data_IF_495303130631
#
_entry.id   IF_495303130631
#
_cell.length_a   1.000
_cell.length_b   1.000
_cell.length_c   1.000
_cell.angle_alpha   90.00
_cell.angle_beta   90.00
_cell.angle_gamma   90.00
#
_symmetry.space_group_name_H-M   'P 1'
#
loop_
_entity.id
_entity.type
_entity.pdbx_description
1 polymer ?
#
# COMPACT_ATOMS: atom_id res chain seq x y z
N UNK A 1 -15.48 -10.85 -2.92
CA UNK A 1 -15.13 -9.87 -1.55
C UNK A 1 -13.75 -9.26 -2.47
N UNK A 2 -13.77 -7.91 -1.74
CA UNK A 2 -12.36 -7.39 -2.39
C UNK A 2 -11.52 -7.45 -0.98
N UNK A 3 -10.38 -8.21 -1.43
CA UNK A 3 -8.97 -8.46 -0.78
C UNK A 3 -8.20 -7.19 -0.74
N UNK A 4 -7.35 -6.92 0.37
CA UNK A 4 -6.73 -6.22 1.11
C UNK A 4 -5.05 -6.57 1.03
N UNK A 5 -4.22 -5.86 0.54
CA UNK A 5 -2.85 -6.40 0.45
C UNK A 5 -2.03 -4.96 1.25
N UNK A 6 -1.28 -5.05 2.71
CA UNK A 6 -1.09 -4.54 3.16
C UNK A 6 0.34 -4.95 3.27
N UNK A 7 1.17 -3.49 2.49
CA UNK A 7 2.44 -3.65 2.51
C UNK A 7 3.58 -2.34 4.07
N UNK A 8 4.01 -3.22 4.89
CA UNK A 8 4.40 -2.35 6.16
C UNK A 8 6.21 -1.98 5.93
N UNK A 9 6.10 -0.88 5.46
CA UNK A 9 7.72 -0.48 4.59
C UNK A 9 8.43 0.24 6.09
N UNK A 10 8.95 -0.74 6.89
CA UNK A 10 9.58 -0.31 8.02
C UNK A 10 10.83 0.70 7.31
N UNK A 11 11.51 0.05 7.00
CA UNK A 11 13.41 0.34 6.51
C UNK A 11 12.93 0.32 4.50
N UNK A 12 14.03 1.39 4.07
CA UNK A 12 13.64 1.11 2.73
C UNK A 12 15.16 1.77 2.32
N UNK A 13 15.60 0.59 1.79
CA UNK A 13 17.57 1.27 1.44
C UNK A 13 17.17 1.66 0.56
N UNK A 14 16.48 1.03 -0.95
CA UNK A 14 16.59 1.42 -2.39
C UNK A 14 15.31 1.81 -2.74
N UNK A 15 14.77 3.41 -2.71
CA UNK A 15 13.54 4.14 -2.84
C UNK A 15 13.64 3.49 -4.67
N UNK A 16 14.36 4.02 -5.50
CA UNK A 16 13.95 4.03 -6.78
C UNK A 16 13.53 2.39 -7.45
N UNK A 17 14.13 1.49 -6.56
CA UNK A 17 14.04 -0.38 -6.17
C UNK A 17 12.38 -0.94 -5.88
N UNK A 18 12.82 -0.29 -4.71
CA UNK A 18 11.33 -0.09 -3.99
C UNK A 18 9.88 0.08 -4.77
N UNK A 19 9.66 1.64 -4.97
CA UNK A 19 8.69 1.72 -6.12
C UNK A 19 8.59 1.14 -7.14
N UNK A 20 9.66 0.40 -8.08
CA UNK A 20 9.66 -0.50 -8.95
C UNK A 20 9.03 -1.82 -8.29
N UNK A 21 9.16 -2.15 -7.60
CA UNK A 21 8.77 -3.72 -6.85
C UNK A 21 7.28 -3.26 -6.38
N UNK A 22 7.04 -2.94 -6.23
CA UNK A 22 5.56 -2.39 -5.35
C UNK A 22 4.93 -1.70 -6.92
N UNK A 23 5.08 -1.05 -7.73
CA UNK A 23 4.09 -0.82 -8.65
C UNK A 23 4.06 -2.11 -9.91
N UNK A 24 5.47 -2.57 -10.14
CA UNK A 24 5.45 -3.97 -11.24
C UNK A 24 4.88 -4.77 -10.99
N UNK A 25 5.70 -5.70 -10.13
CA UNK A 25 5.36 -6.92 -8.95
C UNK A 25 3.74 -6.97 -8.19
N UNK A 26 4.04 -5.99 -6.78
CA UNK A 26 2.85 -6.07 -6.57
C UNK A 26 1.58 -5.57 -6.65
N UNK A 27 1.55 -4.66 -7.46
CA UNK A 27 0.46 -3.62 -7.71
C UNK A 27 -0.71 -4.09 -9.04
N UNK A 28 0.22 -5.34 -9.68
CA UNK A 28 -0.79 -5.38 -11.21
C UNK A 28 -1.51 -7.11 -10.74
N UNK A 29 -0.37 -8.10 -10.21
CA UNK A 29 -0.98 -9.03 -9.84
C UNK A 29 -2.57 -8.74 -8.57
N UNK A 30 -2.14 -8.01 -7.85
CA UNK A 30 -3.00 -7.38 -6.80
C UNK A 30 -4.62 -6.54 -7.20
N UNK A 31 -4.52 -5.64 -8.16
CA UNK A 31 -5.22 -5.27 -8.96
C UNK A 31 -6.21 -6.73 -10.01
N UNK A 32 -5.40 -7.79 -10.63
CA UNK A 32 -6.22 -8.73 -11.23
C UNK A 32 -7.14 -9.32 -10.59
N UNK A 33 -6.76 -9.66 -9.48
CA UNK A 33 -7.21 -10.58 -8.44
C UNK A 33 -8.82 -9.60 -7.62
N UNK A 34 -9.03 -8.21 -8.26
CA UNK A 34 -9.76 -7.07 -7.14
C UNK A 34 -9.06 -7.20 -6.30
N UNK A 35 -7.86 -6.98 -5.15
CA UNK A 35 -7.24 -6.38 -4.48
C UNK A 35 -6.98 -4.95 -4.42
N UNK A 36 -7.24 -4.32 -3.54
CA UNK A 36 -6.73 -3.03 -3.16
C UNK A 36 -5.13 -3.29 -2.24
N UNK A 37 -3.92 -2.54 -2.45
CA UNK A 37 -2.88 -2.01 -2.30
C UNK A 37 -2.72 -1.08 -1.13
N UNK A 38 -2.53 -1.18 0.18
CA UNK A 38 -1.78 0.06 0.95
C UNK A 38 -0.48 -0.36 1.00
N UNK A 39 0.42 0.96 1.25
CA UNK A 39 1.66 1.45 1.72
C UNK A 39 1.87 1.79 2.95
N UNK A 40 2.08 1.34 4.30
CA UNK A 40 2.46 2.11 5.06
C UNK A 40 3.96 2.09 5.32
N UNK A 41 4.41 3.30 6.51
CA UNK A 41 5.63 3.33 7.13
C UNK A 41 6.16 4.52 6.91
N UNK A 42 6.98 4.78 8.23
CA UNK A 42 7.16 6.17 8.13
C UNK A 42 7.93 6.52 7.09
N UNK A 43 7.19 8.25 7.25
CA UNK A 43 7.91 8.88 6.21
C UNK A 43 7.93 8.47 4.65
N UNK A 44 6.83 7.16 4.76
CA UNK A 44 6.23 6.72 3.02
C UNK A 44 5.82 7.81 1.81
N UNK A 45 4.60 8.64 2.93
CA UNK A 45 3.84 9.51 2.09
C UNK A 45 4.68 10.76 1.34
N UNK A 46 5.63 11.26 2.71
CA UNK A 46 6.60 12.36 2.21
C UNK A 46 7.35 11.88 1.23
N UNK A 47 8.41 10.61 1.48
CA UNK A 47 9.40 10.32 0.31
C UNK A 47 8.79 10.39 -1.38
N UNK A 48 7.64 9.06 -1.19
CA UNK A 48 7.24 8.04 -2.01
C UNK A 48 6.18 8.33 -2.37
N UNK A 49 4.99 8.78 -1.92
CA UNK A 49 3.72 9.39 -2.10
C UNK A 49 3.37 9.46 -3.56
N UNK A 50 4.34 10.51 -4.31
CA UNK A 50 4.15 10.70 -5.82
C UNK A 50 4.20 9.55 -6.64
N UNK A 51 5.38 8.46 -6.08
CA UNK A 51 5.91 7.68 -7.18
C UNK A 51 5.47 6.18 -6.63
N UNK A 52 4.45 5.76 -5.52
CA UNK A 52 4.37 4.67 -5.48
C UNK A 52 2.31 4.91 -5.83
N UNK A 53 2.25 3.87 -6.91
CA UNK A 53 0.85 3.73 -7.39
C UNK A 53 -0.09 2.72 -6.58
N UNK A 54 0.33 2.66 -5.73
CA UNK A 54 -0.40 2.30 -4.47
C UNK A 54 -1.90 2.67 -4.15
N UNK A 55 -3.40 2.14 -3.72
CA UNK A 55 -4.45 2.80 -3.68
C UNK A 55 -4.15 3.52 -2.40
N UNK A 56 -3.41 3.16 -1.67
CA UNK A 56 -3.41 4.02 -0.49
C UNK A 56 -1.80 4.16 0.05
N UNK A 57 -1.44 5.07 0.56
CA UNK A 57 0.36 5.53 1.18
C UNK A 57 -0.01 6.32 1.92
N UNK A 58 0.19 5.58 3.36
CA UNK A 58 0.08 6.45 4.72
C UNK A 58 1.40 6.00 5.79
N UNK A 59 1.38 7.05 6.36
CA UNK A 59 2.49 7.43 7.70
C UNK A 59 2.07 6.73 8.98
N UNK A 60 0.69 6.47 9.12
CA UNK A 60 0.24 6.24 10.08
C UNK A 60 -0.39 4.41 9.98
N UNK A 61 -0.07 3.72 11.30
CA UNK A 61 -0.52 2.25 11.34
C UNK A 61 -2.32 2.25 11.26
N UNK A 62 -2.51 3.85 11.99
CA UNK A 62 -4.15 3.91 12.43
C UNK A 62 -4.89 4.07 11.25
N UNK A 63 -4.39 4.38 9.64
CA UNK A 63 -5.34 4.61 8.37
C UNK A 63 -5.30 3.77 7.76
N UNK A 64 -4.27 2.88 8.22
CA UNK A 64 -4.40 1.60 7.80
C UNK A 64 -5.44 0.56 8.11
N UNK A 65 -5.15 0.66 9.63
CA UNK A 65 -6.42 -0.13 10.39
C UNK A 65 -8.08 -0.03 10.17
N UNK A 66 -8.20 1.79 9.78
CA UNK A 66 -8.80 2.39 9.74
C UNK A 66 -9.87 1.52 8.08
N UNK A 67 -8.76 1.39 6.97
CA UNK A 67 -9.26 1.31 6.02
C UNK A 67 -9.50 0.08 5.72
N UNK A 68 -8.39 -1.33 6.69
CA UNK A 68 -8.83 -2.50 6.28
C UNK A 68 -10.58 -2.20 7.13
N UNK A 69 -10.74 -2.31 8.66
CA UNK A 69 -11.90 -1.89 9.19
C UNK A 69 -13.38 -1.44 8.50
N UNK A 70 -12.75 -0.56 7.40
CA UNK A 70 -14.22 -0.10 6.48
C UNK A 70 -14.52 -1.04 5.50
N UNK A 71 -13.01 -1.52 4.75
CA UNK A 71 -13.72 -2.34 4.00
C UNK A 71 -14.14 -3.82 4.99
N UNK A 72 -14.31 -3.80 6.20
CA UNK A 72 -15.04 -4.85 6.63
C UNK A 72 -16.31 -4.86 6.89
N UNK A 73 -16.77 -3.52 6.73
CA UNK A 73 -18.09 -3.10 6.87
C UNK A 73 -18.89 -3.39 5.66
N UNK A 74 -18.54 -2.68 4.61
CA UNK A 74 -19.07 -3.00 3.31
C UNK A 74 -18.95 -3.85 2.67
N UNK A 75 -20.25 -5.41 2.94
CA UNK A 75 -20.14 -6.40 2.52
C UNK A 75 -20.23 -6.35 1.05
#
# INVERSE_FOLDING_TARGET
KPTVVVLAALLVDNERKFVRHVNQTILRPAHRVGAKVLVGGARMKSKLGGRLKADIVSESMRDIEAVVHSHRKDP
#
